data_IF_879171990795
#
_entry.id   IF_879171990795
#
_cell.length_a   1.000
_cell.length_b   1.000
_cell.length_c   1.000
_cell.angle_alpha   90.00
_cell.angle_beta   90.00
_cell.angle_gamma   90.00
#
_symmetry.space_group_name_H-M   'P 1'
#
loop_
_entity.id
_entity.type
_entity.pdbx_description
1 polymer ?
#
# COMPACT_ATOMS: atom_id res chain seq x y z
N UNK A 1 -0.25 16.59 0.51
CA UNK A 1 -0.02 15.41 -0.05
C UNK A 1 -0.99 13.97 1.19
N UNK A 2 -0.54 14.06 2.36
CA UNK A 2 -1.49 13.31 3.35
C UNK A 2 -2.66 13.31 2.99
N UNK A 3 -3.37 14.79 3.02
CA UNK A 3 -4.89 14.83 2.92
C UNK A 3 -5.59 14.23 1.66
N UNK A 4 -4.80 14.25 0.43
CA UNK A 4 -5.13 13.53 -0.45
C UNK A 4 -4.88 12.40 -0.77
N UNK A 5 -3.66 11.43 -0.19
CA UNK A 5 -3.68 10.25 -0.12
C UNK A 5 -4.71 9.52 0.75
N UNK A 6 -5.16 10.41 1.83
CA UNK A 6 -6.38 9.69 2.49
C UNK A 6 -7.56 10.06 1.77
N UNK A 7 -7.94 10.63 0.72
CA UNK A 7 -9.66 10.48 -0.08
C UNK A 7 -8.88 9.63 -1.00
N UNK A 8 -7.57 9.09 -1.59
CA UNK A 8 -7.56 7.60 -2.59
C UNK A 8 -7.24 6.92 -2.13
N UNK A 9 -6.69 6.70 -0.48
CA UNK A 9 -6.94 5.16 0.49
C UNK A 9 -8.46 5.03 0.55
N UNK A 10 -9.58 6.11 1.13
CA UNK A 10 -11.10 5.54 1.52
C UNK A 10 -11.31 5.63 0.06
N UNK A 11 -10.96 5.63 -1.37
CA UNK A 11 -11.28 5.27 -2.38
C UNK A 11 -11.08 3.82 -2.97
N UNK A 12 -9.99 3.50 -2.40
CA UNK A 12 -9.23 2.01 -2.72
C UNK A 12 -10.00 1.10 -1.60
N UNK A 13 -10.14 1.45 -0.45
CA UNK A 13 -10.86 0.56 0.55
C UNK A 13 -12.40 0.42 -0.18
N UNK A 14 -13.09 1.17 -0.66
CA UNK A 14 -14.73 1.34 -0.80
C UNK A 14 -14.23 0.10 -2.45
N UNK A 15 -13.50 0.65 -2.72
CA UNK A 15 -13.30 -0.39 -4.53
C UNK A 15 -13.25 -1.73 -4.28
N UNK A 16 -12.24 -1.76 -2.88
CA UNK A 16 -11.73 -2.95 -2.50
C UNK A 16 -12.89 -4.21 -2.00
N UNK A 17 -13.83 -3.10 -1.07
CA UNK A 17 -15.09 -3.95 -0.41
C UNK A 17 -16.01 -4.18 -1.21
N UNK A 18 -16.01 -3.13 -2.76
CA UNK A 18 -16.87 -3.87 -3.94
C UNK A 18 -16.71 -5.30 -4.60
N UNK A 19 -15.23 -5.41 -4.95
CA UNK A 19 -14.57 -6.10 -5.89
C UNK A 19 -14.49 -7.73 -5.04
N UNK A 20 -14.25 -7.49 -3.79
CA UNK A 20 -13.31 -8.86 -2.70
C UNK A 20 -14.28 -9.54 -3.10
N UNK A 21 -14.27 -10.78 -3.45
CA UNK A 21 -15.23 -12.15 -3.29
C UNK A 21 -15.31 -12.43 -1.65
N UNK A 22 -17.01 -12.21 -1.57
CA UNK A 22 -17.22 -13.04 0.10
C UNK A 22 -16.96 -14.19 -0.51
N UNK A 23 -16.62 -14.76 1.51
CA UNK A 23 -16.24 -16.22 1.43
C UNK A 23 -16.69 -16.93 2.23
N UNK A 24 -17.60 -17.98 1.48
CA UNK A 24 -18.49 -19.09 2.21
C UNK A 24 -18.33 -20.18 2.97
N UNK A 25 -18.81 -19.71 4.05
CA UNK A 25 -18.26 -21.43 5.25
C UNK A 25 -19.16 -21.71 5.16
N UNK A 26 -19.16 -23.23 5.52
CA UNK A 26 -20.21 -24.31 6.20
C UNK A 26 -20.24 -24.82 7.29
N UNK A 27 -20.76 -24.62 7.72
CA UNK A 27 -20.88 -24.89 9.48
C UNK A 27 -21.94 -26.07 9.82
N UNK A 28 -21.25 -27.80 10.34
CA UNK A 28 -22.23 -28.98 9.94
C UNK A 28 -22.05 -29.06 11.49
N UNK A 29 -22.58 -29.94 12.00
CA UNK A 29 -22.76 -30.94 13.45
C UNK A 29 -22.41 -32.12 12.94
N UNK A 30 -21.30 -32.44 13.32
CA UNK A 30 -21.05 -34.04 13.61
C UNK A 30 -21.96 -34.89 13.77
N UNK A 31 -22.15 -36.21 14.08
CA UNK A 31 -22.61 -37.37 14.32
C UNK A 31 -22.65 -37.48 15.93
N UNK A 32 -21.77 -36.75 16.45
CA UNK A 32 -21.34 -36.62 18.03
C UNK A 32 -22.37 -35.29 18.67
N UNK A 33 -22.89 -34.51 17.56
CA UNK A 33 -23.33 -33.39 17.97
C UNK A 33 -22.37 -32.18 18.14
N UNK A 34 -21.20 -32.21 17.38
CA UNK A 34 -19.64 -30.80 17.48
C UNK A 34 -20.00 -30.47 16.30
N UNK A 35 -20.04 -28.92 16.53
CA UNK A 35 -19.81 -27.84 15.60
C UNK A 35 -18.67 -27.84 15.08
N UNK A 36 -18.48 -28.54 13.70
CA UNK A 36 -16.93 -28.84 12.78
C UNK A 36 -17.68 -27.52 11.56
N UNK A 37 -16.60 -26.55 11.61
CA UNK A 37 -16.57 -25.62 10.66
C UNK A 37 -15.88 -26.14 9.15
N UNK A 38 -15.97 -26.22 8.24
CA UNK A 38 -14.89 -26.60 7.04
C UNK A 38 -15.25 -25.41 5.93
N UNK A 39 -14.43 -25.13 5.26
CA UNK A 39 -14.43 -24.31 4.01
C UNK A 39 -14.70 -25.13 2.77
N UNK A 40 -15.47 -25.11 1.79
CA UNK A 40 -16.04 -26.00 0.54
C UNK A 40 -14.92 -26.05 -0.32
N UNK A 41 -14.19 -26.64 -0.69
CA UNK A 41 -12.88 -26.59 -1.60
C UNK A 41 -12.04 -25.42 -1.96
N UNK A 42 -12.40 -25.02 -2.84
CA UNK A 42 -11.28 -23.18 -2.96
C UNK A 42 -11.56 -22.48 -1.95
N UNK A 43 -12.46 -22.14 -1.44
CA UNK A 43 -13.10 -20.99 -0.76
C UNK A 43 -12.09 -20.51 0.35
N UNK A 44 -11.49 -21.61 1.25
CA UNK A 44 -10.09 -20.67 1.81
C UNK A 44 -9.09 -20.32 0.91
N UNK A 45 -8.65 -19.77 -0.22
CA UNK A 45 -8.23 -19.30 -0.81
C UNK A 45 -8.41 -17.68 -0.79
N UNK A 46 -10.05 -17.98 -0.59
CA UNK A 46 -10.39 -16.10 -0.36
C UNK A 46 -9.42 -15.54 0.92
N UNK A 47 -9.34 -16.30 1.92
CA UNK A 47 -8.54 -15.41 3.03
C UNK A 47 -7.33 -14.70 2.36
N UNK A 48 -6.62 -15.23 1.47
CA UNK A 48 -5.54 -14.75 1.20
C UNK A 48 -5.27 -14.07 -0.41
N UNK A 49 -6.57 -14.26 -1.13
CA UNK A 49 -7.07 -13.43 -1.91
C UNK A 49 -7.46 -11.92 -1.85
N UNK A 50 -8.23 -11.72 -0.70
CA UNK A 50 -8.67 -10.66 -0.14
C UNK A 50 -7.91 -9.66 0.28
N UNK A 51 -7.13 -10.05 1.06
CA UNK A 51 -5.65 -9.16 1.94
C UNK A 51 -4.53 -8.83 0.73
N UNK A 52 -4.19 -9.75 -0.39
CA UNK A 52 -3.32 -9.56 -1.21
C UNK A 52 -3.89 -8.64 -2.06
N UNK A 53 -5.01 -8.62 -2.83
CA UNK A 53 -5.84 -7.65 -3.40
C UNK A 53 -6.05 -6.41 -3.06
N UNK A 54 -6.35 -5.87 -1.92
CA UNK A 54 -5.67 -4.35 -1.16
C UNK A 54 -4.27 -4.16 -1.06
N UNK A 55 -3.33 -5.13 -1.09
CA UNK A 55 -1.73 -4.83 -1.17
C UNK A 55 -1.63 -4.46 -2.60
N UNK A 56 -1.96 -5.26 -3.71
CA UNK A 56 -1.84 -5.00 -5.02
C UNK A 56 -2.57 -3.50 -5.32
N UNK A 57 -3.68 -3.07 -5.08
CA UNK A 57 -4.04 -1.58 -5.10
C UNK A 57 -2.79 -0.73 -4.71
N UNK A 58 -2.77 -0.90 -3.45
CA UNK A 58 -1.66 0.22 -3.01
C UNK A 58 -0.35 -0.12 -3.04
N UNK A 59 0.29 -0.87 -4.17
CA UNK A 59 1.68 -1.04 -4.78
C UNK A 59 1.15 -0.41 -5.68
N UNK A 60 0.09 0.00 -6.35
CA UNK A 60 -0.04 0.70 -7.28
C UNK A 60 0.03 1.91 -7.45
N UNK A 61 -0.71 2.43 -6.09
CA UNK A 61 -0.73 4.00 -5.82
C UNK A 61 0.60 4.43 -5.06
N UNK A 62 1.48 3.05 -4.34
CA UNK A 62 2.30 3.45 -3.94
C UNK A 62 3.70 3.71 -4.96
N UNK A 63 3.65 3.15 -6.54
CA UNK A 63 4.49 3.64 -7.47
C UNK A 63 3.93 4.79 -8.16
N UNK A 64 2.63 5.15 -8.44
CA UNK A 64 2.18 6.11 -9.03
C UNK A 64 2.37 7.42 -7.88
N UNK A 65 2.10 7.42 -7.12
CA UNK A 65 2.63 8.35 -6.05
C UNK A 65 3.88 8.82 -5.95
N UNK A 66 4.95 7.67 -5.75
CA UNK A 66 6.63 8.07 -5.94
C UNK A 66 6.75 8.51 -7.40
N UNK A 67 6.23 8.19 -8.31
CA UNK A 67 6.51 8.66 -9.50
C UNK A 67 6.39 10.33 -9.81
N UNK A 68 5.25 10.21 -9.65
CA UNK A 68 4.38 11.78 -9.15
C UNK A 68 5.61 12.91 -7.83
N UNK A 69 5.71 12.18 -6.84
CA UNK A 69 6.85 12.69 -6.33
C UNK A 69 7.90 13.40 -6.54
N UNK A 70 8.45 12.76 -7.10
CA UNK A 70 9.61 13.17 -8.26
C UNK A 70 9.67 14.08 -9.60
N UNK A 71 8.39 13.88 -9.98
CA UNK A 71 8.00 14.85 -10.68
C UNK A 71 8.22 16.36 -10.27
N UNK A 72 8.06 16.85 -9.16
CA UNK A 72 7.86 17.49 -8.39
C UNK A 72 9.78 18.16 -8.09
N UNK A 73 10.48 18.86 -9.15
CA UNK A 73 11.88 19.43 -9.11
C UNK A 73 11.54 20.00 -7.41
N UNK A 74 10.59 21.05 -7.18
CA UNK A 74 10.84 21.74 -6.00
C UNK A 74 10.85 21.30 -4.30
N UNK A 75 10.64 19.94 -4.69
CA UNK A 75 10.62 19.20 -3.43
C UNK A 75 11.75 17.49 -3.51
N UNK A 76 12.40 17.71 -4.59
CA UNK A 76 13.42 16.52 -4.38
C UNK A 76 14.24 16.72 -3.49
N UNK A 77 14.38 15.71 -2.45
CA UNK A 77 15.29 15.16 -1.41
C UNK A 77 14.56 14.11 -0.29
N UNK A 78 15.72 13.93 0.59
CA UNK A 78 15.01 13.29 1.86
C UNK A 78 13.84 13.63 2.58
N UNK A 79 13.68 14.63 2.72
CA UNK A 79 11.91 15.07 3.30
C UNK A 79 10.80 14.51 2.29
N UNK A 80 11.17 14.57 1.12
CA UNK A 80 9.93 14.14 0.30
C UNK A 80 9.28 12.64 0.76
N UNK A 81 10.94 12.05 0.89
CA UNK A 81 10.35 10.45 1.56
C UNK A 81 9.95 10.23 2.28
N UNK A 82 10.14 11.01 3.48
CA UNK A 82 9.44 11.01 4.45
C UNK A 82 8.03 11.03 4.48
N UNK A 83 7.76 12.71 4.08
CA UNK A 83 6.30 12.99 3.69
C UNK A 83 5.30 11.67 2.84
N UNK A 84 5.68 11.29 1.93
CA UNK A 84 5.92 10.24 0.97
C UNK A 84 5.10 8.97 1.59
N UNK A 85 6.36 8.52 2.50
CA UNK A 85 6.62 7.31 3.45
C UNK A 85 4.77 7.61 4.58
N UNK A 86 5.10 8.42 4.93
CA UNK A 86 3.87 8.81 6.26
C UNK A 86 2.54 8.91 5.22
N UNK A 87 2.36 9.59 4.02
CA UNK A 87 1.14 9.37 3.34
C UNK A 87 0.57 8.45 2.64
N UNK A 88 1.86 7.10 2.20
CA UNK A 88 1.59 5.96 2.24
C UNK A 88 0.66 4.98 3.18
N UNK A 89 1.45 5.03 4.63
CA UNK A 89 1.00 4.56 5.73
C UNK A 89 -0.57 4.79 5.82
N UNK A 90 -0.47 6.29 5.54
CA UNK A 90 -1.81 7.02 6.23
C UNK A 90 -3.11 6.53 4.70
N UNK A 91 -2.69 6.62 3.74
CA UNK A 91 -3.47 5.63 2.56
C UNK A 91 -3.92 4.31 2.87
N UNK A 92 -3.00 3.44 3.57
CA UNK A 92 -3.30 2.51 3.67
C UNK A 92 -4.18 1.93 4.70
N UNK A 93 -3.68 2.63 5.77
CA UNK A 93 -4.77 2.77 7.29
C UNK A 93 -6.24 2.95 6.84
N UNK A 94 -6.13 4.14 6.29
CA UNK A 94 -7.67 4.37 5.80
C UNK A 94 -8.20 4.28 4.38
N UNK A 95 -7.83 2.78 3.69
CA UNK A 95 -8.14 2.02 3.07
C UNK A 95 -8.57 1.17 3.87
N UNK A 96 -7.58 0.35 4.58
CA UNK A 96 -8.10 -0.75 5.61
C UNK A 96 -9.54 -0.84 6.13
N UNK A 97 -9.48 0.75 7.11
CA UNK A 97 -10.56 0.92 7.82
C UNK A 97 -11.63 1.13 7.01
N UNK A 98 -11.75 1.71 5.83
CA UNK A 98 -12.93 1.82 5.27
C UNK A 98 -13.06 0.72 4.61
N UNK A 99 -12.43 0.08 3.94
CA UNK A 99 -13.12 -1.81 3.03
C UNK A 99 -13.52 -2.60 4.60
N UNK A 100 -12.77 -2.35 6.13
CA UNK A 100 -13.18 -3.07 6.73
C UNK A 100 -14.29 -2.66 7.05
N UNK A 101 -15.02 -1.56 7.53
CA UNK A 101 -16.28 -0.88 7.61
C UNK A 101 -17.43 -1.35 6.92
N UNK A 102 -17.37 -1.23 5.40
CA UNK A 102 -18.45 -0.94 4.27
C UNK A 102 -18.54 -2.73 4.05
N UNK A 103 -17.60 -3.40 4.59
CA UNK A 103 -17.87 -5.34 4.18
C UNK A 103 -18.60 -5.92 6.01
N UNK A 104 -18.03 -5.30 7.07
CA UNK A 104 -18.52 -5.43 8.47
C UNK A 104 -20.43 -4.88 8.03
N UNK A 105 -20.40 -3.77 7.21
CA UNK A 105 -21.79 -3.46 7.52
C UNK A 105 -22.46 -3.83 6.09
N UNK A 106 -22.14 -4.51 5.10
CA UNK A 106 -22.56 -5.60 3.80
C UNK A 106 -22.98 -6.93 4.61
N UNK A 107 -22.00 -7.47 5.86
CA UNK A 107 -21.76 -9.10 5.63
C UNK A 107 -22.19 -8.87 6.89
N UNK A 108 -22.32 -7.93 8.29
CA UNK A 108 -22.51 -8.01 9.38
C UNK A 108 -21.34 -8.68 9.95
N UNK A 109 -21.20 -9.13 11.90
CA UNK A 109 -20.48 -9.76 12.56
C UNK A 109 -20.67 -10.93 12.36
N UNK A 110 -20.30 -11.87 11.40
CA UNK A 110 -20.22 -13.25 12.05
C UNK A 110 -20.18 -14.13 13.00
N UNK A 111 -21.43 -14.46 13.47
CA UNK A 111 -20.84 -15.32 14.84
C UNK A 111 -21.44 -16.27 15.09
N UNK A 112 -20.02 -17.52 14.37
CA UNK A 112 -20.52 -18.86 14.35
C UNK A 112 -21.51 -20.02 15.29
N UNK A 113 -21.25 -18.94 16.52
CA UNK A 113 -21.85 -20.24 18.03
C UNK A 113 -23.32 -19.70 17.99
N UNK A 114 -23.69 -18.19 17.47
CA UNK A 114 -25.33 -18.09 17.08
C UNK A 114 -25.92 -18.97 15.93
N UNK A 115 -25.38 -19.23 14.74
CA UNK A 115 -25.95 -19.87 14.05
C UNK A 115 -26.98 -21.19 14.75
N UNK A 116 -28.67 -20.54 14.00
CA UNK A 116 -29.62 -21.60 14.37
C UNK A 116 -29.20 -23.27 13.59
N UNK A 117 -29.12 -23.91 14.27
CA UNK A 117 -28.76 -25.54 13.49
C UNK A 117 -30.34 -26.03 13.60
N UNK A 118 -31.47 -26.09 12.86
CA UNK A 118 -32.45 -25.78 13.20
C UNK A 118 -33.17 -27.46 13.16
N UNK A 119 -32.92 -28.03 11.46
CA UNK A 119 -33.29 -28.97 11.24
C UNK A 119 -32.34 -30.47 10.83
N UNK A 120 -32.50 -31.84 10.78
CA UNK A 120 -31.18 -32.99 10.35
C UNK A 120 -31.77 -32.70 8.93
N UNK A 121 -30.84 -32.91 7.84
CA UNK A 121 -29.24 -32.98 8.21
C UNK A 121 -28.91 -31.07 8.39
N UNK A 122 -28.50 -30.66 9.31
CA UNK A 122 -27.91 -29.68 10.33
C UNK A 122 -26.18 -29.30 9.13
N UNK A 123 -26.50 -29.00 8.23
CA UNK A 123 -25.88 -27.71 7.67
C UNK A 123 -26.36 -26.10 7.58
N UNK A 124 -25.66 -25.83 7.78
CA UNK A 124 -25.92 -24.18 7.69
C UNK A 124 -24.74 -23.47 6.82
N UNK A 125 -25.11 -23.25 5.36
CA UNK A 125 -24.17 -22.24 4.83
C UNK A 125 -23.85 -20.50 4.88
N UNK A 126 -22.93 -20.00 5.37
CA UNK A 126 -22.38 -18.77 6.11
C UNK A 126 -21.86 -18.17 5.15
N UNK A 127 -22.10 -17.04 5.26
CA UNK A 127 -20.62 -15.84 4.94
C UNK A 127 -20.55 -15.24 5.74
N UNK A 128 -18.44 -15.42 5.77
CA UNK A 128 -17.94 -14.45 6.11
C UNK A 128 -17.60 -13.34 5.47
N UNK A 129 -17.00 -12.09 6.54
CA UNK A 129 -16.59 -10.73 5.59
C UNK A 129 -14.97 -11.31 5.17
N UNK A 130 -15.15 -10.78 4.22
CA UNK A 130 -13.38 -10.76 3.66
C UNK A 130 -12.45 -10.05 4.52
N UNK A 131 -11.21 -10.63 5.02
CA UNK A 131 -10.49 -10.34 5.67
C UNK A 131 -9.46 -9.46 5.22
N UNK A 132 -9.36 -7.56 5.94
CA UNK A 132 -8.51 -6.86 5.49
C UNK A 132 -7.16 -7.21 5.49
N UNK A 133 -6.86 -7.95 6.15
CA UNK A 133 -5.22 -8.25 6.56
C UNK A 133 -5.30 -10.30 6.78
N UNK A 134 -3.44 -10.96 6.67
CA UNK A 134 -3.68 -12.11 6.61
C UNK A 134 -3.61 -12.62 8.40
N UNK A 135 -3.76 -11.51 9.31
CA UNK A 135 -3.99 -12.29 10.50
C UNK A 135 -4.28 -11.03 11.44
N UNK A 136 -4.69 -11.50 12.66
CA UNK A 136 -5.29 -10.35 13.63
C UNK A 136 -3.68 -10.10 14.54
N UNK A 137 -2.55 -10.83 14.24
CA UNK A 137 -1.80 -10.77 14.74
C UNK A 137 -1.10 -8.71 13.97
N UNK A 138 -0.50 -8.00 15.84
CA UNK A 138 -0.38 -6.82 15.31
C UNK A 138 0.50 -6.48 14.39
N UNK A 139 2.14 -7.24 14.47
CA UNK A 139 2.57 -6.72 13.55
C UNK A 139 2.94 -7.21 12.67
N UNK A 140 1.81 -8.27 12.23
CA UNK A 140 1.53 -8.67 10.70
C UNK A 140 0.88 -7.22 9.71
N UNK A 141 -0.02 -6.45 10.79
CA UNK A 141 -0.89 -5.71 10.34
C UNK A 141 -0.20 -4.60 9.93
N UNK A 142 0.64 -4.42 11.01
CA UNK A 142 2.01 -3.25 11.16
C UNK A 142 3.14 -3.25 9.86
N UNK A 143 3.27 -4.77 9.37
CA UNK A 143 4.21 -4.97 8.18
C UNK A 143 3.17 -4.09 6.81
N UNK A 144 1.88 -5.27 7.19
CA UNK A 144 0.83 -5.09 6.27
C UNK A 144 0.85 -3.30 5.50
N UNK A 145 0.50 -2.49 6.69
CA UNK A 145 0.40 -1.16 7.05
C UNK A 145 1.58 -0.18 6.24
N UNK A 146 2.86 -0.72 6.44
CA UNK A 146 4.21 -0.21 6.04
C UNK A 146 4.24 -0.33 4.89
N UNK A 147 3.94 -1.71 4.03
CA UNK A 147 4.03 -2.18 2.70
C UNK A 147 4.07 -0.95 1.63
N UNK A 148 3.09 -0.18 1.45
CA UNK A 148 3.57 0.88 0.41
C UNK A 148 4.01 1.80 0.72
N UNK A 149 4.32 2.18 2.04
CA UNK A 149 5.60 2.96 2.53
C UNK A 149 7.11 2.58 1.74
N UNK A 150 6.92 1.23 2.49
CA UNK A 150 8.45 0.58 1.61
C UNK A 150 8.19 0.50 -0.12
N UNK A 151 7.54 0.10 -0.27
CA UNK A 151 7.10 0.20 -2.09
C UNK A 151 8.01 1.24 -2.52
N UNK A 152 6.61 3.06 -2.30
CA UNK A 152 7.15 4.13 -2.49
C UNK A 152 8.85 4.66 -2.05
N UNK A 153 9.38 4.23 -1.14
CA UNK A 153 10.69 4.62 -0.85
C UNK A 153 11.53 4.12 -1.94
N UNK A 154 11.41 2.73 -1.89
CA UNK A 154 12.48 1.76 -3.08
C UNK A 154 12.42 2.16 -4.47
N UNK A 155 11.13 2.62 -5.02
CA UNK A 155 10.90 3.21 -6.15
C UNK A 155 11.41 4.64 -6.22
N UNK A 156 11.18 5.31 -5.51
CA UNK A 156 11.61 6.68 -5.02
C UNK A 156 13.27 6.63 -4.87
N UNK A 157 13.85 5.76 -4.20
CA UNK A 157 15.76 5.37 -4.23
C UNK A 157 15.97 4.82 -5.32
N UNK A 158 15.57 4.32 -6.50
CA UNK A 158 16.11 3.74 -7.52
C UNK A 158 16.17 4.79 -8.60
N UNK A 159 15.30 6.07 -8.20
CA UNK A 159 15.35 7.27 -9.65
C UNK A 159 16.29 8.11 -8.70
N UNK A 160 16.16 8.29 -7.37
CA UNK A 160 17.26 9.07 -6.42
C UNK A 160 19.22 8.65 -6.87
N UNK A 161 19.37 7.32 -7.11
CA UNK A 161 20.42 6.47 -7.46
C UNK A 161 20.61 6.42 -9.45
N UNK A 162 19.53 6.62 -9.83
CA UNK A 162 19.61 6.49 -11.33
C UNK A 162 19.93 7.98 -11.89
N UNK A 163 19.68 9.17 -10.95
CA UNK A 163 19.84 10.20 -11.64
C UNK A 163 21.23 11.08 -10.73
N UNK A 164 22.55 10.57 -11.23
CA UNK A 164 23.83 10.97 -10.55
C UNK A 164 23.95 12.57 -10.65
N UNK A 165 23.00 13.72 -11.66
CA UNK A 165 23.39 14.72 -11.41
C UNK A 165 22.17 15.70 -10.43
N UNK A 166 21.29 14.96 -10.02
CA UNK A 166 20.13 15.40 -8.83
C UNK A 166 20.46 15.82 -7.77
N UNK A 167 20.50 17.15 -7.44
CA UNK A 167 21.24 17.74 -6.41
C UNK A 167 20.23 17.10 -5.06
N UNK A 168 19.05 16.45 -5.46
CA UNK A 168 18.21 16.05 -4.29
C UNK A 168 17.86 17.33 -3.50
N UNK A 169 17.53 18.73 -3.90
CA UNK A 169 17.40 19.92 -2.91
C UNK A 169 18.37 20.21 -2.04
N UNK A 170 19.55 19.94 -2.38
CA UNK A 170 20.59 20.45 -1.72
C UNK A 170 20.70 21.81 -1.50
N UNK A 171 21.12 22.26 -0.22
CA UNK A 171 21.09 24.08 -0.38
C UNK A 171 22.76 24.14 0.30
N UNK A 172 22.97 25.32 -1.01
CA UNK A 172 22.39 26.15 -1.61
C UNK A 172 22.55 25.35 -2.94
N UNK A 173 21.95 25.81 -4.07
CA UNK A 173 21.31 25.18 -5.51
C UNK A 173 22.57 25.33 -6.38
N UNK A 174 22.66 24.08 -6.61
CA UNK A 174 23.87 24.15 -7.25
C UNK A 174 23.47 24.99 -8.85
N UNK A 175 24.04 26.16 -8.97
CA UNK A 175 23.99 26.22 -10.45
C UNK A 175 24.54 26.01 -11.66
N UNK A 176 24.14 25.70 -12.64
CA UNK A 176 24.59 25.54 -13.91
C UNK A 176 25.45 26.64 -14.05
N UNK A 177 25.65 27.94 -13.90
CA UNK A 177 26.16 28.68 -13.74
C UNK A 177 27.74 28.13 -13.82
N UNK A 178 28.02 27.69 -12.29
CA UNK A 178 29.62 27.71 -11.50
C UNK A 178 30.06 26.40 -12.35
N UNK A 179 29.84 25.22 -12.83
CA UNK A 179 30.21 24.71 -13.75
C UNK A 179 30.73 25.09 -15.37
N UNK A 180 30.12 25.93 -15.81
CA UNK A 180 30.66 26.45 -17.27
C UNK A 180 31.28 27.78 -16.64
N UNK A 181 31.56 28.79 -15.68
CA UNK A 181 31.74 29.67 -15.26
C UNK A 181 33.36 28.96 -15.03
N UNK A 182 33.68 27.56 -14.17
CA UNK A 182 34.67 26.88 -14.04
C UNK A 182 35.36 26.69 -15.48
N UNK A 183 34.34 25.85 -16.13
CA UNK A 183 35.38 25.41 -17.21
C UNK A 183 35.59 26.76 -18.28
N UNK A 184 35.06 27.81 -18.54
CA UNK A 184 35.53 28.97 -18.57
C UNK A 184 36.63 29.58 -18.33
N UNK A 185 36.73 29.29 -16.88
CA UNK A 185 38.48 30.04 -16.26
C UNK A 185 39.20 29.09 -16.90
N UNK A 186 39.19 27.65 -16.85
CA UNK A 186 39.44 26.51 -17.27
C UNK A 186 40.63 26.67 -18.57
N UNK A 187 39.65 27.04 -19.84
CA UNK A 187 40.13 27.49 -20.51
C UNK A 187 40.23 28.85 -21.29
N UNK A 188 40.01 29.84 -20.24
CA UNK A 188 40.62 31.38 -19.91
C UNK A 188 42.03 30.98 -19.94
N UNK A 189 42.30 30.21 -18.51
CA UNK A 189 43.77 30.28 -18.08
C UNK A 189 44.70 29.45 -18.51
N UNK A 190 44.28 28.67 -19.76
CA UNK A 190 44.90 27.45 -20.67
C UNK A 190 45.65 28.77 -21.77
N UNK A 191 45.26 29.50 -22.07
CA UNK A 191 45.31 30.55 -23.63
C UNK A 191 46.51 31.16 -23.06
N UNK A 192 46.69 31.51 -22.24
CA UNK A 192 48.00 32.22 -21.91
C UNK A 192 49.36 31.95 -21.82
N UNK A 193 49.42 30.50 -21.35
CA UNK A 193 50.80 29.44 -21.26
C UNK A 193 51.67 29.30 -22.37
N UNK A 194 50.91 29.63 -24.03
CA UNK A 194 51.55 29.12 -25.01
C UNK A 194 52.39 30.32 -26.52
N UNK A 195 52.68 31.52 -25.70
CA UNK A 195 53.20 32.53 -25.80
C UNK A 195 54.30 33.18 -24.99
N UNK A 196 55.38 32.29 -25.21
CA UNK A 196 57.00 32.81 -25.42
C UNK A 196 57.97 32.31 -25.46
#
# INVERSE_FOLDING_TARGET
MVAGSAVVGALLGALWAWIVPPVRAVVALTRSGERVHDYLGNESEHFFVAPTLLLGLLTVLAVVASVAAWQSRRHRGPATVAVLSVAMATAALIAAAVGAGLVRLRYGALDFDAVPLGRSPSVAYVIQAPPVFFSDGPLQIAVSLMWPAGIAALVYAVRAAADARDDLGALPPTAPTDARAAEAAVTAGGGESFGR
#
